data_IF_268018888563
#
_entry.id   IF_268018888563
#
_cell.length_a   1.000
_cell.length_b   1.000
_cell.length_c   1.000
_cell.angle_alpha   90.00
_cell.angle_beta   90.00
_cell.angle_gamma   90.00
#
_symmetry.space_group_name_H-M   'P 1'
#
loop_
_entity.id
_entity.type
_entity.pdbx_description
1 polymer ?
#
# COMPACT_ATOMS: atom_id res chain seq x y z
N UNK A 1 8.39 -5.92 -7.63
CA UNK A 1 7.33 -7.04 -8.03
C UNK A 1 5.75 -6.20 -8.49
N UNK A 2 5.01 -6.26 -9.06
CA UNK A 2 3.96 -5.33 -9.42
C UNK A 2 3.80 -3.97 -8.30
N UNK A 3 3.44 -4.50 -6.99
CA UNK A 3 3.57 -2.96 -6.07
C UNK A 3 4.69 -2.32 -6.24
N UNK A 4 5.63 -2.62 -6.14
CA UNK A 4 6.50 -1.50 -6.38
C UNK A 4 6.65 -0.74 -7.63
N UNK A 5 6.28 -1.31 -8.80
CA UNK A 5 6.09 -0.29 -9.72
C UNK A 5 4.49 0.38 -9.72
N UNK A 6 3.65 0.22 -9.08
CA UNK A 6 2.65 0.80 -8.29
C UNK A 6 2.66 2.20 -6.86
N UNK A 7 3.32 1.46 -6.36
CA UNK A 7 4.27 2.20 -5.44
C UNK A 7 5.23 3.41 -5.80
N UNK A 8 5.75 2.90 -6.72
CA UNK A 8 7.27 3.92 -7.00
C UNK A 8 6.50 4.56 -8.54
N UNK A 9 6.20 4.58 -8.83
CA UNK A 9 4.88 5.30 -9.86
C UNK A 9 5.08 7.27 -8.93
N UNK A 10 5.07 7.63 -8.80
CA UNK A 10 5.24 9.48 -9.21
C UNK A 10 4.65 9.59 -10.46
N UNK A 11 3.94 10.34 -10.43
CA UNK A 11 3.30 11.13 -11.96
C UNK A 11 1.65 10.11 -12.10
N UNK A 12 0.79 10.89 -12.48
CA UNK A 12 -0.07 11.76 -13.14
C UNK A 12 1.18 12.56 -14.22
N UNK A 13 1.35 11.80 -15.25
CA UNK A 13 1.53 12.70 -16.39
C UNK A 13 0.87 12.06 -17.53
N UNK A 14 0.33 12.67 -18.65
CA UNK A 14 -0.23 12.19 -19.79
C UNK A 14 0.79 12.01 -20.89
N UNK A 15 0.92 11.19 -21.14
CA UNK A 15 0.80 10.70 -23.02
C UNK A 15 1.29 9.36 -22.89
N UNK A 16 0.58 8.47 -23.22
CA UNK A 16 0.42 6.86 -23.91
C UNK A 16 0.53 6.22 -23.15
N UNK A 17 -0.96 5.47 -22.87
CA UNK A 17 -1.63 4.19 -22.76
C UNK A 17 -1.29 4.31 -20.82
N UNK A 18 -1.54 5.65 -20.64
CA UNK A 18 -1.49 5.13 -18.86
C UNK A 18 -2.82 4.96 -18.19
N UNK A 19 -3.34 4.07 -18.25
CA UNK A 19 -4.50 3.43 -17.04
C UNK A 19 -4.24 4.38 -15.60
N UNK A 20 -4.81 5.37 -15.36
CA UNK A 20 -4.30 6.27 -14.45
C UNK A 20 -4.57 5.48 -13.11
N UNK A 21 -4.06 5.80 -11.98
CA UNK A 21 -3.67 5.15 -10.76
C UNK A 21 -5.37 5.02 -10.31
N UNK A 22 -6.30 5.83 -10.58
CA UNK A 22 -7.15 5.78 -9.97
C UNK A 22 -8.24 4.89 -10.64
N UNK A 23 -7.94 4.72 -12.68
CA UNK A 23 -8.44 3.66 -13.62
C UNK A 23 -7.68 2.16 -12.77
N UNK A 24 -6.83 1.66 -12.35
CA UNK A 24 -5.68 1.02 -11.61
C UNK A 24 -6.64 0.45 -10.39
N UNK A 25 -6.71 1.43 -9.44
CA UNK A 25 -7.77 1.11 -8.38
C UNK A 25 -8.99 0.61 -8.27
N UNK A 26 -9.64 1.48 -9.93
CA UNK A 26 -11.11 0.59 -9.81
C UNK A 26 -11.20 -0.65 -10.35
N UNK A 27 -9.94 -0.81 -11.24
CA UNK A 27 -9.75 -2.40 -11.79
C UNK A 27 -9.79 -3.22 -10.58
N UNK A 28 -8.77 -3.14 -9.71
CA UNK A 28 -8.50 -3.80 -8.52
C UNK A 28 -9.42 -4.03 -7.48
N UNK A 29 -10.31 -2.83 -7.54
CA UNK A 29 -11.80 -3.48 -6.58
C UNK A 29 -12.63 -4.16 -6.77
N UNK A 30 -12.61 -4.21 -8.32
CA UNK A 30 -14.15 -5.43 -9.43
C UNK A 30 -13.34 -6.69 -9.40
N UNK A 31 -12.10 -7.29 -8.85
CA UNK A 31 -11.51 -7.93 -9.35
C UNK A 31 -10.90 -8.36 -8.06
N UNK A 32 -11.71 -9.73 -7.16
CA UNK A 32 -11.18 -10.24 -6.17
C UNK A 32 -9.67 -11.36 -6.07
N UNK A 33 -9.67 -11.13 -7.31
CA UNK A 33 -7.99 -11.80 -7.30
C UNK A 33 -6.89 -10.76 -7.61
N UNK A 34 -7.07 -9.98 -7.89
CA UNK A 34 -6.53 -8.36 -7.39
C UNK A 34 -6.44 -7.90 -5.94
N UNK A 35 -7.21 -7.77 -5.09
CA UNK A 35 -7.30 -8.23 -3.73
C UNK A 35 -6.58 -8.60 -2.58
N UNK A 36 -6.62 -10.16 -3.17
CA UNK A 36 -5.52 -11.27 -2.97
C UNK A 36 -4.44 -10.65 -2.98
N UNK A 37 -3.70 -9.74 -4.40
CA UNK A 37 -2.25 -9.84 -4.11
C UNK A 37 -2.13 -9.05 -3.04
N UNK A 38 -2.91 -7.81 -2.94
CA UNK A 38 -2.89 -6.63 -1.91
C UNK A 38 -2.21 -7.39 -0.52
N UNK A 39 -2.69 -8.35 -0.43
CA UNK A 39 -2.03 -9.52 0.73
C UNK A 39 -0.99 -9.87 0.82
N UNK A 40 -0.15 -9.54 -0.51
CA UNK A 40 0.43 -10.92 -1.04
C UNK A 40 2.31 -9.64 -0.78
N UNK A 41 3.03 -10.90 -0.11
CA UNK A 41 4.34 -9.53 0.13
C UNK A 41 5.30 -10.14 -1.04
N UNK A 42 6.08 -8.97 -1.20
CA UNK A 42 7.08 -9.79 -1.97
C UNK A 42 8.13 -10.31 -1.61
N UNK A 43 9.90 -10.38 -2.11
CA UNK A 43 10.55 -11.07 -1.96
C UNK A 43 11.20 -10.98 -0.48
N UNK A 44 11.34 -9.74 -0.67
CA UNK A 44 11.70 -9.24 1.05
C UNK A 44 10.97 -9.44 2.01
N UNK A 45 9.74 -9.86 2.09
CA UNK A 45 8.24 -9.66 2.84
C UNK A 45 7.72 -8.36 2.61
N UNK A 46 7.83 -7.35 2.46
CA UNK A 46 6.87 -6.33 2.08
C UNK A 46 5.64 -6.86 1.13
N UNK A 47 4.64 -6.09 2.33
CA UNK A 47 3.39 -6.04 1.35
C UNK A 47 3.53 -4.51 0.61
N UNK A 48 2.34 -4.58 -0.48
CA UNK A 48 2.04 -3.27 -0.72
C UNK A 48 2.44 -1.95 -0.09
N UNK A 49 1.28 -2.06 1.32
CA UNK A 49 1.09 -0.82 2.65
C UNK A 49 2.86 -0.85 2.93
N UNK A 50 3.92 -1.87 3.03
CA UNK A 50 4.94 -1.34 3.74
C UNK A 50 5.66 -0.75 2.60
N UNK A 51 5.75 -0.82 1.10
CA UNK A 51 6.08 -0.17 0.40
C UNK A 51 5.31 1.61 -0.08
N UNK A 52 4.40 1.31 0.32
CA UNK A 52 3.35 2.99 0.28
C UNK A 52 3.99 3.40 1.61
N UNK A 53 4.07 3.13 2.58
CA UNK A 53 4.50 4.04 3.24
C UNK A 53 5.69 5.06 3.37
N UNK A 54 6.95 2.81 3.01
CA UNK A 54 8.03 3.60 2.84
C UNK A 54 8.65 4.64 1.58
N UNK A 55 7.85 4.68 0.78
CA UNK A 55 7.58 5.72 -0.48
C UNK A 55 7.20 7.05 -0.21
N UNK A 56 6.29 6.86 1.09
CA UNK A 56 5.15 8.37 1.43
C UNK A 56 4.24 8.78 0.75
N UNK A 57 3.34 7.30 0.00
CA UNK A 57 2.77 7.55 -1.17
C UNK A 57 1.36 7.19 -0.31
N UNK A 58 0.94 8.28 1.01
CA UNK A 58 0.18 7.94 2.07
C UNK A 58 -1.32 7.87 0.67
N UNK A 59 -1.46 8.42 0.02
CA UNK A 59 -2.34 8.08 -0.76
C UNK A 59 -3.13 6.69 -1.29
N UNK A 60 -2.11 6.37 -1.83
CA UNK A 60 -2.13 4.61 -2.33
C UNK A 60 -2.30 3.70 -0.72
N UNK A 61 -1.64 4.17 0.12
CA UNK A 61 -2.30 3.25 1.32
C UNK A 61 -2.93 3.75 2.01
N UNK A 62 -3.58 4.98 1.66
CA UNK A 62 -5.31 5.10 2.62
C UNK A 62 -5.98 4.24 1.34
N UNK A 63 -5.46 3.94 0.07
CA UNK A 63 -6.55 3.41 -0.39
C UNK A 63 -6.69 1.92 -0.26
N UNK A 64 -5.41 1.29 -0.53
CA UNK A 64 -5.20 -0.10 0.00
C UNK A 64 -5.93 -0.35 1.47
N UNK A 65 -5.72 0.41 2.50
CA UNK A 65 -6.67 -0.09 3.65
C UNK A 65 -8.18 0.54 3.15
N UNK A 66 -8.96 1.29 2.70
CA UNK A 66 -10.23 1.30 2.39
C UNK A 66 -11.03 0.64 1.62
N UNK A 67 -10.09 -0.56 0.95
CA UNK A 67 -10.56 -1.62 -0.30
C UNK A 67 -10.19 -2.80 0.02
N UNK A 68 -9.40 -3.30 1.44
CA UNK A 68 -9.04 -4.43 1.90
C UNK A 68 -10.36 -5.09 2.93
N UNK A 69 -10.74 -6.28 2.64
CA UNK A 69 -11.52 -7.10 3.58
C UNK A 69 -11.12 -6.93 5.12
N UNK A 70 -11.86 -6.92 5.93
CA UNK A 70 -11.16 -6.49 7.93
C UNK A 70 -10.51 -7.63 8.01
N UNK A 71 -10.88 -8.44 7.84
CA UNK A 71 -9.82 -10.06 7.72
C UNK A 71 -8.70 -10.24 7.35
N UNK A 72 -8.07 -9.06 6.22
CA UNK A 72 -7.46 -8.93 5.38
C UNK A 72 -6.64 -7.80 5.83
N UNK A 73 -6.97 -6.54 6.27
CA UNK A 73 -6.58 -5.74 7.03
C UNK A 73 -5.78 -6.08 8.07
N UNK A 74 -6.19 -6.66 8.95
CA UNK A 74 -5.29 -7.06 10.56
C UNK A 74 -4.67 -8.06 10.26
N UNK A 75 -4.52 -9.11 8.98
CA UNK A 75 -3.21 -9.87 8.65
C UNK A 75 -2.12 -9.21 7.98
N UNK A 76 -2.31 -8.27 7.08
CA UNK A 76 -1.69 -7.30 6.17
C UNK A 76 -0.83 -6.47 7.43
N UNK A 77 -1.69 -5.75 8.33
CA UNK A 77 -1.09 -5.00 9.56
C UNK A 77 0.01 -5.36 10.54
N UNK A 78 -0.40 -6.77 10.28
CA UNK A 78 0.88 -7.51 11.52
C UNK A 78 1.49 -8.46 10.90
N UNK A 79 1.59 -8.09 9.69
CA UNK A 79 2.73 -9.00 9.01
C UNK A 79 3.89 -8.43 8.75
N UNK A 80 4.78 -8.78 9.29
CA UNK A 80 6.16 -8.33 9.17
C UNK A 80 7.52 -8.57 8.07
N UNK A 81 7.81 -7.70 8.18
CA UNK A 81 8.80 -7.90 6.52
C UNK A 81 10.10 -8.45 6.69
N UNK A 82 11.12 -8.74 5.92
CA UNK A 82 12.37 -9.56 6.23
C UNK A 82 13.30 -8.55 7.19
N UNK A 83 12.69 -7.35 7.67
CA UNK A 83 13.44 -6.70 8.40
C UNK A 83 12.59 -6.58 9.96
N UNK A 84 12.02 -7.38 9.77
CA UNK A 84 11.28 -7.55 10.68
C UNK A 84 9.80 -6.41 11.55
N UNK A 85 9.79 -5.45 10.31
CA UNK A 85 8.77 -4.30 10.85
C UNK A 85 7.89 -4.27 9.90
N UNK A 86 6.65 -3.98 10.58
CA UNK A 86 5.42 -4.08 9.96
C UNK A 86 4.85 -2.86 9.92
N UNK A 87 4.09 -2.73 8.92
CA UNK A 87 3.63 -1.52 7.66
C UNK A 87 3.58 -0.43 8.89
N UNK A 88 2.89 -0.38 10.37
CA UNK A 88 2.42 0.10 11.36
C UNK A 88 4.08 0.95 12.06
N UNK A 89 4.92 0.01 12.23
CA UNK A 89 6.51 0.44 12.17
C UNK A 89 7.22 1.20 11.46
N UNK A 90 6.69 1.24 10.03
CA UNK A 90 6.73 2.35 9.56
C UNK A 90 6.55 3.42 9.56
N UNK A 91 5.39 3.97 9.59
CA UNK A 91 4.68 4.65 10.11
C UNK A 91 5.42 5.69 10.93
N UNK A 92 5.87 5.16 12.51
CA UNK A 92 6.03 5.80 13.27
C UNK A 92 7.64 6.05 12.86
N UNK A 93 8.29 5.58 12.17
CA UNK A 93 9.58 6.16 11.45
C UNK A 93 9.82 7.23 10.52
N UNK A 94 8.55 7.06 10.62
CA UNK A 94 8.29 8.67 9.27
C UNK A 94 8.52 10.42 9.80
N UNK A 95 9.23 10.88 8.96
CA UNK A 95 9.64 12.16 9.57
C UNK A 95 8.61 13.09 9.62
N UNK A 96 7.19 12.77 8.46
CA UNK A 96 6.07 13.56 8.94
C UNK A 96 5.19 12.59 8.12
N UNK A 97 4.20 12.04 8.97
CA UNK A 97 2.86 11.60 8.78
C UNK A 97 1.60 11.92 8.82
N UNK A 98 0.74 12.00 7.79
CA UNK A 98 -0.50 12.66 7.62
C UNK A 98 -1.82 12.14 8.72
N UNK A 99 -2.43 13.22 9.26
CA UNK A 99 -3.28 12.98 10.29
C UNK A 99 -4.45 11.74 10.42
N UNK A 100 -4.19 11.16 9.38
CA UNK A 100 -5.27 10.27 9.70
C UNK A 100 -4.26 8.69 9.84
N UNK A 101 -2.94 8.81 9.85
CA UNK A 101 -2.13 7.58 9.92
C UNK A 101 -1.63 7.91 11.60
N UNK A 102 -1.99 9.04 12.41
CA UNK A 102 -1.22 9.54 13.29
C UNK A 102 -1.85 8.53 14.30
N UNK A 103 -3.46 7.71 13.98
CA UNK A 103 -4.21 6.83 14.67
C UNK A 103 -3.34 5.48 15.02
N UNK A 104 -2.57 5.23 14.22
CA UNK A 104 -1.73 3.90 14.48
C UNK A 104 -0.17 3.83 15.21
N UNK A 105 -0.25 5.33 15.89
CA UNK A 105 1.01 5.73 16.10
C UNK A 105 0.68 5.21 18.29
N UNK A 106 -0.24 5.28 18.25
CA UNK A 106 -0.70 5.60 20.02
C UNK A 106 -1.53 4.56 20.14
#
# INVERSE_FOLDING_TARGET
>A
TFWHLLASQTFFDSTSYRKTGLEMLLEIRSDDSALKCLAEADNDGNTPLHIAIEKRNFHFARFVMEILPEDSFEKIMRKRNSKDLTPIDLIGSAECVPRQFENFIW
#
